data_IF_675047857904
#
_entry.id   IF_675047857904
#
_cell.length_a   1.000
_cell.length_b   1.000
_cell.length_c   1.000
_cell.angle_alpha   90.00
_cell.angle_beta   90.00
_cell.angle_gamma   90.00
#
_symmetry.space_group_name_H-M   'P 1'
#
loop_
_entity.id
_entity.type
_entity.pdbx_description
1 polymer ?
#
# COMPACT_ATOMS: atom_id res chain seq x y z
N UNK A 1 6.99 -37.51 -43.66
CA UNK A 1 7.95 -37.78 -42.33
C UNK A 1 9.02 -36.76 -42.20
N UNK A 2 9.09 -35.76 -41.47
CA UNK A 2 8.76 -36.16 -39.91
C UNK A 2 8.47 -34.41 -39.60
N UNK A 3 7.46 -34.19 -38.69
CA UNK A 3 7.26 -32.58 -37.90
C UNK A 3 8.14 -33.39 -36.39
N UNK A 4 8.70 -32.42 -36.35
CA UNK A 4 9.36 -32.08 -34.80
C UNK A 4 8.73 -30.93 -34.02
N UNK A 5 7.62 -31.37 -33.45
CA UNK A 5 7.34 -30.52 -32.54
C UNK A 5 8.64 -30.39 -30.90
N UNK A 6 8.70 -29.15 -30.85
CA UNK A 6 9.21 -28.68 -29.74
C UNK A 6 8.62 -28.85 -28.60
N UNK A 7 8.15 -29.21 -27.85
CA UNK A 7 7.22 -29.01 -26.44
C UNK A 7 8.56 -28.34 -25.67
N UNK A 8 8.46 -27.03 -25.21
CA UNK A 8 9.08 -26.40 -24.09
C UNK A 8 8.29 -26.89 -22.70
N UNK A 9 9.05 -28.02 -21.83
CA UNK A 9 8.66 -28.06 -20.85
C UNK A 9 8.96 -27.27 -19.68
N UNK A 10 8.51 -26.98 -19.17
CA UNK A 10 8.23 -26.08 -17.46
C UNK A 10 8.83 -27.29 -16.49
N UNK A 11 9.98 -27.06 -15.99
CA UNK A 11 10.59 -27.52 -15.09
C UNK A 11 9.66 -28.16 -13.34
N UNK A 12 9.44 -29.17 -13.25
CA UNK A 12 8.22 -29.44 -12.20
C UNK A 12 8.38 -29.58 -11.22
N UNK A 13 8.15 -28.75 -10.21
CA UNK A 13 9.02 -28.61 -8.72
C UNK A 13 8.92 -30.16 -8.15
N UNK A 14 10.08 -30.70 -7.62
CA UNK A 14 9.86 -32.14 -6.97
C UNK A 14 9.44 -32.23 -5.58
N UNK A 15 8.88 -33.21 -5.53
CA UNK A 15 7.79 -33.16 -4.33
C UNK A 15 8.53 -32.60 -2.82
N UNK A 16 9.90 -33.02 -2.67
CA UNK A 16 10.18 -31.68 -1.43
C UNK A 16 10.43 -30.08 -1.46
N UNK A 17 10.47 -29.81 -2.65
CA UNK A 17 10.20 -28.63 -3.14
C UNK A 17 8.82 -28.26 -2.71
N UNK A 18 8.11 -28.83 -2.96
CA UNK A 18 6.59 -28.89 -3.18
C UNK A 18 6.05 -28.56 -1.74
N UNK A 19 6.74 -29.66 -1.06
CA UNK A 19 6.84 -29.62 0.43
C UNK A 19 7.49 -28.80 1.75
N UNK A 20 8.38 -28.07 0.92
CA UNK A 20 9.18 -26.67 1.14
C UNK A 20 8.08 -25.55 0.75
N UNK A 21 7.86 -25.16 0.13
CA UNK A 21 6.70 -23.97 -0.48
C UNK A 21 5.68 -24.28 0.33
N UNK A 22 5.03 -25.56 0.76
CA UNK A 22 3.94 -26.04 1.40
C UNK A 22 3.85 -25.56 2.72
N UNK A 23 4.91 -26.12 3.43
CA UNK A 23 5.42 -25.38 4.76
C UNK A 23 5.20 -24.18 4.87
N UNK A 24 6.51 -23.30 4.08
CA UNK A 24 6.08 -21.98 4.29
C UNK A 24 4.91 -21.20 4.08
N UNK A 25 4.11 -21.62 3.28
CA UNK A 25 2.76 -21.39 3.41
C UNK A 25 1.95 -21.75 4.19
N UNK A 26 1.81 -22.72 4.72
CA UNK A 26 0.79 -23.23 5.72
C UNK A 26 1.59 -22.42 7.26
N UNK A 27 2.83 -22.20 7.53
CA UNK A 27 3.21 -21.24 8.69
C UNK A 27 3.32 -19.84 9.02
N UNK A 28 2.58 -19.55 8.33
CA UNK A 28 2.92 -17.99 8.17
C UNK A 28 1.33 -16.97 8.42
N UNK A 29 0.57 -17.52 8.73
CA UNK A 29 -0.09 -16.29 8.94
C UNK A 29 -1.31 -16.79 10.41
N UNK A 30 -1.73 -16.26 11.38
CA UNK A 30 -2.65 -17.12 12.31
C UNK A 30 -3.65 -17.41 11.61
N UNK A 31 -4.28 -18.19 11.96
CA UNK A 31 -5.64 -18.89 11.69
C UNK A 31 -6.44 -18.10 13.04
N UNK A 32 -7.41 -17.25 12.63
CA UNK A 32 -8.44 -16.60 13.33
C UNK A 32 -9.49 -17.64 13.83
N UNK A 33 -9.10 -18.03 14.99
CA UNK A 33 -10.22 -18.60 16.08
C UNK A 33 -11.33 -17.63 16.31
N UNK A 34 -12.22 -17.39 16.26
CA UNK A 34 -13.68 -17.07 16.31
C UNK A 34 -14.23 -16.08 15.57
N UNK A 35 -15.52 -16.56 15.01
CA UNK A 35 -15.71 -15.45 13.87
C UNK A 35 -15.91 -14.11 14.58
N UNK A 36 -15.42 -12.77 15.15
CA UNK A 36 -15.71 -12.15 15.96
C UNK A 36 -16.91 -11.21 15.34
N UNK A 37 -17.87 -10.88 15.64
CA UNK A 37 -19.00 -10.40 15.23
C UNK A 37 -18.69 -9.07 14.66
N UNK A 38 -18.98 -8.86 13.21
CA UNK A 38 -18.96 -8.09 12.40
C UNK A 38 -20.09 -6.94 13.01
N UNK A 39 -19.30 -5.93 13.97
CA UNK A 39 -19.91 -4.80 14.25
C UNK A 39 -19.56 -3.40 13.32
N UNK A 40 -21.01 -3.39 12.68
CA UNK A 40 -20.86 -2.29 11.98
C UNK A 40 -20.94 -0.99 12.55
N UNK A 41 -19.74 -0.01 12.30
CA UNK A 41 -20.17 1.65 12.97
C UNK A 41 -20.95 2.00 11.71
N UNK A 42 -21.75 2.43 12.16
CA UNK A 42 -22.74 3.68 11.23
C UNK A 42 -21.94 4.74 11.56
N UNK A 43 -21.88 5.28 10.21
CA UNK A 43 -20.98 6.10 9.67
C UNK A 43 -21.67 7.70 9.87
N UNK A 44 -21.67 8.60 10.01
CA UNK A 44 -22.57 9.74 10.34
C UNK A 44 -22.55 10.34 8.77
N UNK A 45 -21.69 9.93 8.15
CA UNK A 45 -21.32 10.83 6.50
C UNK A 45 -21.09 9.80 6.07
N UNK A 46 -20.75 9.84 4.25
CA UNK A 46 -20.38 9.00 3.40
C UNK A 46 -18.63 8.76 3.17
N UNK A 47 -18.28 7.54 3.65
CA UNK A 47 -17.10 6.73 4.17
C UNK A 47 -16.39 6.44 2.32
N UNK A 48 -15.11 7.77 2.28
CA UNK A 48 -14.21 7.48 1.57
C UNK A 48 -13.11 6.90 1.82
N UNK A 49 -12.82 6.16 0.85
CA UNK A 49 -11.90 4.33 1.10
C UNK A 49 -10.43 4.83 0.60
N UNK A 50 -9.27 4.58 1.03
CA UNK A 50 -7.78 5.07 0.45
C UNK A 50 -7.20 3.63 0.90
N UNK A 51 -6.61 3.07 -0.50
CA UNK A 51 -5.90 2.02 0.34
C UNK A 51 -3.89 2.12 -0.11
N UNK A 52 -3.97 1.95 1.31
CA UNK A 52 -1.94 2.51 1.23
C UNK A 52 -1.28 1.03 1.31
N UNK A 53 -0.74 0.96 0.18
CA UNK A 53 0.49 -0.35 0.13
C UNK A 53 1.32 0.09 -0.83
N UNK A 54 2.38 -1.13 -0.42
CA UNK A 54 4.03 -0.66 -1.19
C UNK A 54 4.69 -1.14 -0.03
N UNK A 55 5.72 -0.67 -0.05
CA UNK A 55 7.27 -1.31 0.67
C UNK A 55 7.53 -0.12 2.32
N UNK A 56 8.25 -0.20 2.69
CA UNK A 56 8.92 0.17 4.13
C UNK A 56 8.96 2.26 4.21
N UNK A 57 8.89 2.78 3.02
CA UNK A 57 8.47 4.36 3.07
C UNK A 57 7.04 4.12 2.69
N UNK A 58 5.90 3.26 2.36
CA UNK A 58 4.29 3.52 2.69
C UNK A 58 4.24 3.43 4.28
N UNK A 59 5.10 1.78 4.72
CA UNK A 59 4.99 0.99 6.38
C UNK A 59 5.50 2.26 7.09
N UNK A 60 6.18 3.26 6.94
CA UNK A 60 6.81 4.27 7.71
C UNK A 60 7.98 3.65 8.30
N UNK A 61 8.91 4.63 8.35
CA UNK A 61 10.27 4.40 9.11
C UNK A 61 10.77 5.17 9.93
N UNK A 62 10.09 6.47 9.64
CA UNK A 62 10.81 7.83 10.18
C UNK A 62 10.15 7.58 11.82
N UNK A 63 10.62 8.40 12.42
CA UNK A 63 10.53 8.47 14.04
C UNK A 63 8.62 9.74 14.04
N UNK A 64 8.14 9.10 15.04
CA UNK A 64 6.92 9.49 15.18
C UNK A 64 6.86 11.01 16.03
N UNK A 65 6.86 12.29 15.81
CA UNK A 65 6.67 13.67 16.65
C UNK A 65 5.74 13.98 16.88
N UNK A 66 5.55 14.70 18.23
CA UNK A 66 4.33 15.40 19.08
C UNK A 66 3.22 15.95 17.82
N UNK A 67 3.87 16.41 17.12
CA UNK A 67 2.55 16.52 16.02
C UNK A 67 1.89 15.70 15.16
N UNK A 68 2.67 14.55 15.06
CA UNK A 68 2.36 13.46 14.32
C UNK A 68 1.05 12.38 15.54
N UNK A 69 0.93 12.84 16.63
CA UNK A 69 -0.07 12.30 18.11
C UNK A 69 -1.13 12.85 17.81
N UNK A 70 -2.30 11.93 18.53
CA UNK A 70 -3.69 12.42 18.28
C UNK A 70 -4.71 11.76 17.62
N UNK A 71 -5.66 12.30 17.93
CA UNK A 71 -7.21 11.29 17.19
C UNK A 71 -7.44 12.46 16.06
N UNK A 72 -7.09 11.87 14.75
CA UNK A 72 -7.52 13.02 13.16
C UNK A 72 -9.54 12.43 13.18
N UNK A 73 -9.92 13.75 13.60
CA UNK A 73 -11.55 14.19 13.30
C UNK A 73 -11.45 13.81 12.21
N UNK A 74 -13.01 12.60 11.86
CA UNK A 74 -13.26 12.09 10.52
C UNK A 74 -12.51 11.23 9.91
N UNK A 75 -11.42 10.80 10.60
CA UNK A 75 -10.68 9.72 9.71
C UNK A 75 -10.59 8.41 10.91
N UNK A 76 -10.59 7.35 9.98
CA UNK A 76 -10.32 5.80 10.68
C UNK A 76 -9.66 5.24 9.82
N UNK A 77 -8.67 4.06 10.42
CA UNK A 77 -8.05 2.93 10.15
C UNK A 77 -8.71 1.86 10.35
N UNK A 78 -8.32 1.00 9.09
CA UNK A 78 -9.00 -0.38 9.43
C UNK A 78 -8.04 -0.96 10.32
N UNK A 79 -8.12 -1.49 11.46
CA UNK A 79 -7.54 -2.81 12.30
C UNK A 79 -7.35 -3.77 11.35
N UNK A 80 -6.43 -4.85 12.12
CA UNK A 80 -6.29 -5.53 11.68
C UNK A 80 -7.17 -7.54 11.79
N UNK A 81 -8.70 -6.41 12.76
CA UNK A 81 -9.67 -7.46 13.12
C UNK A 81 -10.61 -7.27 11.87
N UNK A 82 -9.97 -6.27 11.33
CA UNK A 82 -11.47 -5.52 10.08
C UNK A 82 -12.10 -5.04 10.37
N UNK A 83 -12.08 -4.04 11.60
CA UNK A 83 -12.63 -3.35 12.22
C UNK A 83 -12.39 -1.56 12.02
N UNK A 84 -13.21 -0.86 11.90
CA UNK A 84 -13.00 0.47 11.93
C UNK A 84 -12.48 1.15 13.33
N UNK A 85 -10.93 1.87 13.70
CA UNK A 85 -11.12 2.79 15.26
C UNK A 85 -11.14 4.13 14.49
N UNK A 86 -10.88 4.94 15.28
CA UNK A 86 -10.29 6.19 15.14
C UNK A 86 -8.95 6.57 14.98
N UNK A 87 -8.74 7.29 14.00
CA UNK A 87 -7.47 7.13 12.80
C UNK A 87 -6.62 8.22 14.15
N UNK A 88 -5.19 7.40 14.62
CA UNK A 88 -4.17 8.03 15.25
C UNK A 88 -3.22 6.70 15.56
N UNK A 89 -1.67 7.59 15.61
CA UNK A 89 -0.81 6.69 16.16
C UNK A 89 -0.35 6.13 17.51
N UNK A 90 -0.58 5.31 17.17
CA UNK A 90 -0.80 4.42 18.50
C UNK A 90 0.04 3.18 19.49
N UNK A 91 0.37 2.63 20.12
CA UNK A 91 0.61 1.14 20.86
C UNK A 91 0.69 0.38 20.39
N UNK A 92 1.21 -0.89 20.13
CA UNK A 92 0.83 -1.60 18.85
C UNK A 92 1.72 -3.02 19.24
N UNK A 93 1.22 -3.92 20.12
CA UNK A 93 2.36 -5.59 20.07
C UNK A 93 3.93 -4.67 21.24
N UNK A 94 4.62 -5.11 21.11
CA UNK A 94 5.70 -5.19 22.00
C UNK A 94 7.01 -4.03 21.57
N UNK A 95 6.32 -3.58 19.95
CA UNK A 95 7.43 -2.47 19.69
C UNK A 95 6.77 -1.31 19.51
N UNK A 96 6.20 -0.78 20.66
CA UNK A 96 5.59 0.22 21.01
C UNK A 96 4.91 1.30 20.26
N UNK A 97 4.89 2.29 20.50
CA UNK A 97 4.57 3.67 19.73
C UNK A 97 4.61 2.89 18.18
N UNK A 98 3.47 3.41 17.30
CA UNK A 98 3.53 2.97 15.46
C UNK A 98 2.57 3.92 15.24
N UNK A 99 3.02 3.97 13.83
CA UNK A 99 2.10 5.07 12.81
C UNK A 99 1.00 4.14 12.28
N UNK A 100 0.23 4.48 10.91
CA UNK A 100 -1.01 3.51 10.44
C UNK A 100 -0.71 1.87 10.19
N UNK A 101 0.71 1.75 10.02
CA UNK A 101 0.67 0.71 9.46
C UNK A 101 0.89 -0.72 10.22
N UNK A 102 0.41 -0.16 11.60
CA UNK A 102 0.61 -1.27 12.67
C UNK A 102 -0.14 -1.96 12.96
N UNK A 103 -1.44 -2.29 11.54
CA UNK A 103 -2.10 -3.27 11.58
C UNK A 103 -2.40 -4.07 9.94
N UNK A 104 -0.96 -3.81 9.61
CA UNK A 104 -0.61 -4.56 8.51
C UNK A 104 -1.09 -5.87 9.02
N UNK A 105 -1.37 -6.97 7.83
CA UNK A 105 -1.73 -8.11 8.38
C UNK A 105 -0.64 -9.15 8.05
N UNK A 106 -0.01 -8.51 6.88
CA UNK A 106 1.17 -8.96 6.12
C UNK A 106 3.01 -8.63 6.49
N UNK A 107 2.97 -7.59 7.22
CA UNK A 107 4.29 -7.25 7.56
C UNK A 107 4.49 -8.05 8.65
N UNK A 108 5.54 -8.38 8.96
CA UNK A 108 6.24 -9.19 10.24
C UNK A 108 6.04 -8.59 11.17
N UNK A 109 5.18 -8.95 12.36
CA UNK A 109 4.96 -8.41 13.57
C UNK A 109 5.93 -8.26 14.32
N UNK A 110 7.40 -8.35 14.53
CA UNK A 110 8.65 -7.84 15.00
C UNK A 110 9.21 -6.42 14.77
N UNK A 111 8.71 -6.11 12.65
CA UNK A 111 9.04 -4.55 12.49
C UNK A 111 8.42 -3.86 13.21
N UNK A 112 8.75 -2.37 13.85
CA UNK A 112 8.39 -0.82 14.26
C UNK A 112 7.78 -0.78 13.06
N UNK A 113 6.61 -0.20 12.80
CA UNK A 113 6.26 1.17 11.88
C UNK A 113 5.83 2.12 12.29
N UNK A 114 6.92 3.13 11.85
CA UNK A 114 6.84 4.87 12.16
C UNK A 114 5.83 5.80 11.27
N UNK A 115 5.85 6.85 11.51
CA UNK A 115 5.79 7.87 10.28
C UNK A 115 5.54 7.38 9.13
N UNK A 116 3.82 6.88 8.57
CA UNK A 116 3.71 6.63 6.99
C UNK A 116 3.29 8.35 6.50
N UNK A 117 3.32 8.36 5.43
CA UNK A 117 2.55 9.63 4.61
C UNK A 117 0.53 9.20 4.67
N UNK A 118 0.15 8.17 4.75
CA UNK A 118 -0.95 7.82 4.98
C UNK A 118 -1.76 8.67 6.18
N UNK A 119 -1.09 9.17 6.84
CA UNK A 119 -1.24 9.90 8.18
C UNK A 119 -1.60 11.78 7.50
N UNK A 120 -0.52 12.28 7.03
CA UNK A 120 -0.50 13.47 6.88
C UNK A 120 -1.50 13.68 5.58
N UNK A 121 -1.41 12.30 4.18
CA UNK A 121 -2.47 12.59 3.61
C UNK A 121 -3.84 12.97 4.10
N UNK A 122 -4.40 11.70 5.27
CA UNK A 122 -5.82 11.57 5.61
C UNK A 122 -6.04 13.24 6.60
N UNK A 123 -4.81 13.85 7.04
CA UNK A 123 -5.64 14.84 7.62
C UNK A 123 -5.92 15.94 6.42
N UNK A 124 -5.47 16.14 5.72
CA UNK A 124 -5.45 16.92 4.25
C UNK A 124 -6.86 16.41 4.01
N UNK A 125 -7.33 15.62 3.53
CA UNK A 125 -8.56 14.64 3.12
C UNK A 125 -9.43 14.81 3.44
N UNK A 126 -9.52 14.92 5.22
CA UNK A 126 -10.63 14.79 6.16
C UNK A 126 -10.57 16.46 6.04
N UNK A 127 -9.52 17.63 5.75
CA UNK A 127 -9.71 18.94 5.99
C UNK A 127 -10.61 19.36 4.68
N UNK A 128 -10.20 18.60 3.42
CA UNK A 128 -11.14 19.28 1.86
C UNK A 128 -11.65 18.55 1.81
N UNK A 129 -12.69 17.37 2.30
CA UNK A 129 -13.59 16.81 1.87
C UNK A 129 -14.55 16.71 2.95
N UNK A 130 -14.70 18.26 3.66
CA UNK A 130 -16.28 17.87 4.71
C UNK A 130 -17.19 17.35 4.68
N UNK A 131 -17.93 16.75 3.15
CA UNK A 131 -18.92 16.38 3.37
C UNK A 131 -18.52 15.02 3.58
N UNK A 132 -17.29 14.27 3.84
CA UNK A 132 -17.27 12.50 3.95
C UNK A 132 -16.02 12.77 5.04
N UNK A 133 -16.39 11.16 5.46
CA UNK A 133 -15.68 10.76 6.42
C UNK A 133 -14.34 10.02 5.37
N UNK A 134 -13.02 9.47 5.91
CA UNK A 134 -11.82 9.33 5.26
C UNK A 134 -11.96 7.95 5.90
N UNK A 135 -11.66 7.01 4.86
CA UNK A 135 -10.95 5.72 6.03
C UNK A 135 -9.55 5.17 5.54
N UNK A 136 -8.97 4.63 5.87
CA UNK A 136 -7.17 4.56 5.86
C UNK A 136 -7.22 2.76 5.68
N UNK A 137 -6.89 2.19 4.40
CA UNK A 137 -6.47 0.73 4.77
C UNK A 137 -4.78 0.78 4.51
N UNK A 138 -4.10 0.74 5.50
CA UNK A 138 -2.86 -0.06 5.25
C UNK A 138 -2.43 -0.64 5.44
N UNK A 139 -1.97 -1.36 4.50
CA UNK A 139 -1.18 -3.30 4.31
C UNK A 139 -0.15 -3.13 3.75
N UNK A 140 0.93 -2.19 3.85
CA UNK A 140 2.21 -2.38 3.11
C UNK A 140 3.30 -3.24 3.87
N UNK A 141 4.26 -3.66 3.24
CA UNK A 141 4.99 -4.21 3.79
C UNK A 141 6.73 -4.03 2.90
N UNK A 142 7.66 -3.75 4.29
CA UNK A 142 9.28 -3.84 3.96
C UNK A 142 9.59 -4.71 2.85
N UNK A 143 10.64 -4.36 2.11
CA UNK A 143 11.54 -5.42 1.41
C UNK A 143 10.47 -6.01 0.57
N UNK A 144 9.73 -5.59 0.18
CA UNK A 144 9.10 -6.10 -1.11
C UNK A 144 9.19 -5.60 -2.60
N UNK A 145 9.12 -6.23 -3.85
CA UNK A 145 9.60 -6.27 -5.14
C UNK A 145 7.98 -6.09 -5.41
N UNK A 146 8.22 -5.52 -7.02
CA UNK A 146 6.27 -5.22 -7.53
C UNK A 146 6.45 -6.93 -7.79
N UNK A 147 7.55 -7.96 -8.31
CA UNK A 147 6.93 -9.08 -8.50
C UNK A 147 6.26 -9.85 -7.61
N UNK A 148 7.16 -9.79 -5.67
CA UNK A 148 5.82 -10.43 -4.77
C UNK A 148 4.18 -9.28 -4.85
N UNK A 149 3.98 -8.70 -5.36
CA UNK A 149 2.96 -7.88 -5.15
C UNK A 149 1.72 -8.49 -6.44
N UNK A 150 2.47 -9.07 -7.58
CA UNK A 150 1.49 -9.43 -8.43
C UNK A 150 0.19 -10.70 -7.41
N UNK A 151 -0.71 -10.51 -8.54
CA UNK A 151 -1.78 -11.74 -8.33
C UNK A 151 -1.10 -12.98 -8.70
N UNK A 152 -1.43 -13.90 -6.88
CA UNK A 152 -1.11 -14.88 -7.49
C UNK A 152 0.20 -15.63 -7.59
N UNK A 153 1.29 -14.19 -7.01
CA UNK A 153 2.64 -14.37 -6.92
C UNK A 153 3.07 -15.35 -5.61
N UNK A 154 2.11 -15.95 -4.50
CA UNK A 154 2.39 -17.01 -3.46
C UNK A 154 2.73 -16.36 -2.51
N UNK A 155 2.69 -15.29 -2.17
CA UNK A 155 3.09 -13.98 -1.23
C UNK A 155 2.18 -13.78 -0.20
N UNK A 156 0.24 -13.74 -1.22
CA UNK A 156 -0.32 -12.97 -0.24
C UNK A 156 -1.09 -11.59 0.00
N UNK A 157 0.16 -10.86 -0.80
CA UNK A 157 0.25 -9.47 -0.60
C UNK A 157 -0.48 -8.94 -1.21
N UNK A 158 -1.07 -9.52 -2.79
CA UNK A 158 -2.07 -9.22 -3.32
C UNK A 158 -3.29 -9.66 -2.94
N UNK A 159 -3.61 -10.49 -2.59
CA UNK A 159 -4.54 -11.24 -1.63
C UNK A 159 -5.60 -10.67 -0.76
N UNK A 160 -4.71 -10.28 0.08
CA UNK A 160 -4.85 -9.55 1.41
C UNK A 160 -5.11 -8.18 1.19
N UNK A 161 -4.58 -7.12 0.41
CA UNK A 161 -5.08 -5.99 -0.15
C UNK A 161 -6.06 -6.24 -0.27
N UNK A 162 -6.45 -7.29 -1.52
CA UNK A 162 -7.73 -7.15 -1.61
C UNK A 162 -8.92 -7.38 -1.16
N UNK A 163 -8.80 -8.25 -0.10
CA UNK A 163 -9.85 -8.51 0.76
C UNK A 163 -9.96 -8.19 2.08
N UNK A 164 -8.61 -7.08 2.56
CA UNK A 164 -8.88 -5.99 3.03
C UNK A 164 -10.26 -4.96 2.45
N UNK A 165 -9.70 -4.45 1.60
CA UNK A 165 -10.41 -3.56 0.50
C UNK A 165 -11.87 -4.18 0.07
N UNK A 166 -11.82 -5.49 0.14
CA UNK A 166 -13.43 -5.28 -0.42
C UNK A 166 -14.26 -5.62 1.34
N UNK A 167 -13.66 -5.48 2.46
CA UNK A 167 -14.64 -6.03 3.60
C UNK A 167 -14.87 -4.35 3.83
N UNK A 168 -13.83 -3.23 3.55
CA UNK A 168 -14.20 -2.00 3.91
C UNK A 168 -15.05 -1.59 2.87
N UNK A 169 -15.33 -1.59 1.81
CA UNK A 169 -15.90 -1.39 0.55
C UNK A 169 -17.57 -1.95 1.54
N UNK A 170 -17.99 -2.46 2.24
CA UNK A 170 -19.10 -2.61 2.99
C UNK A 170 -19.50 -1.00 3.74
N UNK A 171 -18.60 -0.78 3.69
CA UNK A 171 -19.17 0.22 4.34
C UNK A 171 -18.45 2.27 4.04
N UNK A 172 -18.09 2.18 2.70
CA UNK A 172 -17.76 3.32 1.89
C UNK A 172 -17.37 2.85 0.49
N UNK A 173 -16.91 3.97 -0.40
CA UNK A 173 -16.62 4.07 -1.50
C UNK A 173 -15.38 4.33 -1.65
N UNK A 174 -14.54 3.41 -2.41
CA UNK A 174 -13.36 3.64 -2.64
C UNK A 174 -13.09 4.62 -3.76
N UNK A 175 -12.07 5.49 -3.29
CA UNK A 175 -11.79 6.98 -3.92
C UNK A 175 -10.08 6.80 -4.38
N UNK A 176 -9.15 5.82 -3.90
CA UNK A 176 -7.99 6.03 -4.19
C UNK A 176 -7.44 4.89 -4.02
N UNK A 177 -6.03 4.46 -4.84
CA UNK A 177 -5.03 4.12 -4.04
C UNK A 177 -3.91 4.84 -4.46
N UNK A 178 -2.94 4.70 -3.01
CA UNK A 178 -1.59 5.05 -2.53
C UNK A 178 -0.65 3.77 -2.96
N UNK A 179 0.47 4.07 -3.48
CA UNK A 179 1.55 3.46 -3.87
C UNK A 179 2.58 3.55 -3.67
N UNK A 180 3.37 3.63 -2.73
CA UNK A 180 4.73 3.63 -2.66
C UNK A 180 6.06 2.58 -2.36
N UNK A 181 6.58 2.43 -3.62
CA UNK A 181 7.79 1.13 -4.08
C UNK A 181 8.43 1.50 -5.31
N UNK A 182 9.19 1.14 -5.47
CA UNK A 182 10.21 0.90 -6.52
C UNK A 182 11.52 0.82 -5.46
N UNK A 183 11.99 0.88 -4.27
CA UNK A 183 13.84 0.66 -3.71
C UNK A 183 13.67 -0.80 -4.40
N UNK A 184 13.32 -1.40 -4.40
CA UNK A 184 14.03 -2.83 -4.77
C UNK A 184 13.89 -3.53 -5.99
N UNK A 185 13.46 -2.19 -7.02
CA UNK A 185 12.84 -2.60 -8.43
C UNK A 185 13.80 -1.37 -8.98
N UNK A 186 14.46 -1.03 -8.75
CA UNK A 186 15.44 0.24 -9.05
C UNK A 186 16.09 -0.12 -10.41
N UNK A 187 16.23 -1.49 -10.66
CA UNK A 187 17.28 -1.32 -11.73
C UNK A 187 15.98 -2.94 -12.80
N UNK A 188 14.71 -2.69 -11.87
CA UNK A 188 13.74 -3.84 -13.31
C UNK A 188 13.24 -3.04 -14.35
N UNK A 189 13.89 -3.20 -15.66
CA UNK A 189 13.18 -2.56 -16.35
C UNK A 189 12.01 -3.02 -17.00
N UNK A 190 11.29 -3.78 -16.61
CA UNK A 190 9.93 -4.06 -16.51
C UNK A 190 9.12 -3.79 -15.65
N UNK A 191 9.62 -2.66 -14.90
CA UNK A 191 8.72 -2.22 -13.62
C UNK A 191 7.54 -1.93 -13.92
N UNK A 192 7.71 -0.99 -15.38
CA UNK A 192 6.29 0.26 -15.33
C UNK A 192 5.42 -0.99 -16.08
N UNK A 193 5.69 -1.96 -16.99
CA UNK A 193 4.47 -3.13 -17.07
C UNK A 193 4.03 -3.96 -15.87
N UNK A 194 4.75 -4.10 -15.15
CA UNK A 194 4.36 -5.29 -14.03
C UNK A 194 3.64 -4.68 -13.31
N UNK A 195 4.29 -2.90 -12.87
CA UNK A 195 2.65 -2.05 -12.07
C UNK A 195 1.26 -1.90 -13.05
N UNK A 196 1.65 -1.59 -14.05
CA UNK A 196 0.38 -1.49 -15.14
C UNK A 196 -0.50 -3.04 -14.92
N UNK A 197 0.35 -4.07 -15.12
CA UNK A 197 -0.59 -5.34 -14.39
C UNK A 197 -1.21 -5.93 -13.16
N UNK A 198 -0.50 -5.18 -12.55
CA UNK A 198 -0.82 -5.11 -10.66
C UNK A 198 -2.15 -4.19 -10.32
N UNK A 199 -2.42 -2.94 -11.10
CA UNK A 199 -2.93 -2.17 -11.21
C UNK A 199 -4.30 -2.69 -11.16
N UNK A 200 -4.03 -2.94 -12.96
CA UNK A 200 -5.48 -3.80 -13.52
C UNK A 200 -5.95 -4.89 -13.02
N UNK A 201 -5.15 -5.63 -12.89
CA UNK A 201 -5.54 -7.12 -11.26
C UNK A 201 -6.68 -6.35 -9.96
N UNK A 202 -5.99 -5.36 -9.42
CA UNK A 202 -6.10 -4.44 -8.31
C UNK A 202 -7.63 -4.66 -9.08
N UNK A 203 -7.74 -3.37 -9.79
CA UNK A 203 -9.22 -2.78 -10.13
C UNK A 203 -9.82 -3.84 -10.20
N UNK A 204 -10.09 -4.63 -11.73
CA UNK A 204 -10.90 -5.98 -11.67
C UNK A 204 -11.04 -6.68 -10.79
N UNK A 205 -10.38 -7.12 -9.77
CA UNK A 205 -10.72 -7.76 -8.27
C UNK A 205 -11.56 -6.95 -7.61
N UNK A 206 -11.55 -5.51 -7.23
CA UNK A 206 -12.49 -4.05 -6.68
C UNK A 206 -13.66 -4.54 -7.54
N UNK A 207 -13.55 -4.97 -8.42
CA UNK A 207 -14.99 -4.59 -9.53
C UNK A 207 -15.11 -3.10 -9.30
N UNK A 208 -13.76 -2.13 -9.86
CA UNK A 208 -13.92 -0.91 -10.07
C UNK A 208 -13.26 -0.23 -11.32
N UNK A 209 -14.31 0.49 -12.07
CA UNK A 209 -13.18 0.73 -13.37
C UNK A 209 -12.30 1.87 -12.97
N UNK A 210 -11.52 1.95 -14.07
CA UNK A 210 -10.33 2.59 -13.91
C UNK A 210 -10.53 4.19 -13.77
N UNK A 211 -11.76 4.73 -14.39
CA UNK A 211 -12.14 6.11 -14.08
C UNK A 211 -12.66 6.65 -12.88
N UNK A 212 -13.25 5.40 -11.91
CA UNK A 212 -13.49 5.59 -10.21
C UNK A 212 -12.45 5.35 -9.17
N UNK A 213 -11.48 5.15 -10.18
CA UNK A 213 -10.21 4.78 -8.52
C UNK A 213 -8.97 5.54 -8.82
N UNK A 214 -8.59 6.61 -8.51
CA UNK A 214 -7.59 7.27 -9.12
C UNK A 214 -6.23 6.05 -8.40
N UNK A 215 -4.87 5.90 -9.61
CA UNK A 215 -3.86 5.52 -8.47
C UNK A 215 -2.87 6.33 -8.67
N UNK A 216 -2.00 6.38 -7.81
CA UNK A 216 -1.17 7.46 -7.62
C UNK A 216 0.05 6.58 -6.76
N UNK A 217 1.08 7.04 -7.34
CA UNK A 217 2.83 6.61 -6.99
C UNK A 217 3.44 7.68 -6.64
N UNK A 218 4.32 7.16 -6.31
CA UNK A 218 5.49 8.37 -5.37
C UNK A 218 7.14 7.75 -5.80
N UNK A 219 7.46 9.48 -6.26
CA UNK A 219 8.92 9.11 -6.01
C UNK A 219 9.54 8.62 -5.18
N UNK A 220 10.78 7.54 -5.33
CA UNK A 220 11.65 7.28 -4.70
C UNK A 220 12.65 8.49 -4.08
N UNK A 221 13.43 8.13 -2.77
CA UNK A 221 14.55 9.71 -2.34
C UNK A 221 15.11 10.31 -3.54
N UNK A 222 15.15 11.95 -3.98
CA UNK A 222 15.85 12.02 -4.54
C UNK A 222 17.33 11.94 -4.41
N UNK A 223 18.08 12.08 -5.49
CA UNK A 223 20.00 11.51 -5.77
C UNK A 223 19.59 10.87 -6.71
N UNK A 224 21.26 10.51 -7.33
CA UNK A 224 21.43 9.78 -8.39
C UNK A 224 20.96 8.32 -7.97
N UNK A 225 20.90 7.71 -6.81
CA UNK A 225 20.74 6.57 -6.34
C UNK A 225 19.07 6.15 -7.10
N UNK A 226 18.11 7.06 -7.69
CA UNK A 226 16.65 6.62 -7.96
C UNK A 226 16.65 7.45 -8.79
N UNK A 227 17.14 8.27 -9.50
CA UNK A 227 17.18 9.21 -10.86
C UNK A 227 16.72 8.94 -11.57
N UNK A 228 17.38 7.57 -12.28
CA UNK A 228 16.82 7.07 -13.70
C UNK A 228 15.64 6.11 -13.42
N UNK A 229 15.60 5.73 -12.41
CA UNK A 229 14.26 5.02 -11.78
C UNK A 229 13.13 6.35 -11.91
N UNK A 230 13.43 7.09 -10.99
CA UNK A 230 12.30 8.24 -10.90
C UNK A 230 11.61 9.00 -11.88
N UNK A 231 12.89 8.60 -13.24
CA UNK A 231 12.48 9.53 -14.49
C UNK A 231 11.73 8.65 -15.30
N UNK A 232 12.51 7.72 -15.48
CA UNK A 232 11.79 6.31 -16.70
C UNK A 232 10.97 5.36 -16.15
N UNK A 233 10.73 4.87 -15.16
CA UNK A 233 9.56 4.41 -14.30
C UNK A 233 8.37 5.18 -14.06
N UNK A 234 8.86 5.65 -12.69
CA UNK A 234 8.08 6.51 -11.75
C UNK A 234 7.03 7.63 -12.64
N UNK A 235 7.89 8.73 -13.11
CA UNK A 235 7.41 9.32 -14.29
C UNK A 235 6.33 9.06 -15.65
N UNK A 236 6.54 8.13 -15.78
CA UNK A 236 5.76 7.54 -17.33
C UNK A 236 4.64 6.53 -16.61
N UNK A 237 4.07 6.38 -15.43
CA UNK A 237 3.17 5.97 -14.55
C UNK A 237 1.72 6.63 -15.37
N UNK A 238 1.60 8.32 -15.17
CA UNK A 238 0.10 8.93 -15.87
C UNK A 238 0.15 8.13 -17.69
N UNK A 239 1.26 7.89 -18.54
CA UNK A 239 1.11 7.69 -19.45
C UNK A 239 0.86 6.17 -19.92
N UNK A 240 0.93 5.50 -19.40
CA UNK A 240 0.85 3.72 -19.36
C UNK A 240 -0.01 3.16 -18.46
N UNK A 241 -0.39 3.55 -17.46
CA UNK A 241 -1.49 3.40 -16.46
C UNK A 241 -2.69 4.03 -16.33
N UNK A 242 -3.65 3.94 -16.89
CA UNK A 242 -5.37 4.46 -16.67
C UNK A 242 -5.49 5.03 -15.19
N UNK A 243 -6.04 6.70 -15.59
CA UNK A 243 -6.62 7.11 -14.65
C UNK A 243 -5.13 7.26 -13.01
N UNK A 244 -3.75 7.83 -13.34
CA UNK A 244 -3.20 7.58 -12.34
C UNK A 244 -2.24 9.02 -12.30
N UNK A 245 -1.46 8.93 -11.60
CA UNK A 245 -0.52 10.08 -11.36
C UNK A 245 0.86 9.45 -10.49
N UNK A 246 1.96 10.56 -10.39
CA UNK A 246 2.59 10.68 -9.60
C UNK A 246 2.40 11.67 -8.88
N UNK A 247 3.43 11.58 -7.83
CA UNK A 247 3.84 12.70 -7.07
C UNK A 247 5.36 13.49 -6.74
N UNK A 248 6.08 13.99 -6.71
CA UNK A 248 7.48 14.44 -6.83
C UNK A 248 8.01 14.09 -5.43
N UNK A 249 9.55 13.59 -5.36
CA UNK A 249 9.94 13.74 -3.88
C UNK A 249 10.77 14.75 -3.56
N UNK A 250 10.60 15.88 -4.61
CA UNK A 250 11.76 17.06 -4.51
C UNK A 250 11.72 17.72 -2.89
N UNK A 251 12.83 18.26 -2.21
CA UNK A 251 13.14 18.58 -1.75
C UNK A 251 12.76 17.86 -0.15
N UNK A 252 12.76 16.29 -0.27
CA UNK A 252 12.84 15.32 0.86
C UNK A 252 13.82 15.13 0.73
N UNK A 253 13.75 14.37 2.04
CA UNK A 253 15.57 13.96 2.53
C UNK A 253 15.12 12.48 3.46
N UNK A 254 16.46 12.05 3.47
CA UNK A 254 16.20 10.42 4.34
C UNK A 254 16.45 10.64 5.86
N UNK A 255 16.29 9.56 6.57
CA UNK A 255 16.74 9.67 8.08
C UNK A 255 17.80 9.53 8.45
N UNK A 256 18.60 9.55 7.18
CA UNK A 256 20.42 9.28 7.32
C UNK A 256 20.55 7.81 6.62
N UNK A 257 19.90 7.12 6.60
CA UNK A 257 20.23 5.91 6.18
C UNK A 257 19.61 6.01 4.29
N UNK A 258 19.76 7.01 3.53
CA UNK A 258 19.68 7.16 2.34
C UNK A 258 18.39 6.16 1.33
N UNK A 259 17.87 5.93 2.10
CA UNK A 259 16.26 4.53 2.21
C UNK A 259 15.18 5.55 2.62
N UNK A 260 15.16 5.53 3.36
CA UNK A 260 13.85 5.96 4.09
C UNK A 260 13.15 7.30 4.18
N UNK A 261 12.42 7.79 4.11
CA UNK A 261 12.04 9.26 4.05
C UNK A 261 12.29 9.79 5.95
N UNK A 262 12.41 10.79 6.26
CA UNK A 262 12.36 11.66 7.36
C UNK A 262 10.59 11.74 7.84
N UNK A 263 10.70 12.19 8.94
CA UNK A 263 9.47 12.63 9.31
C UNK A 263 8.97 13.68 8.20
N UNK A 264 9.31 14.74 7.98
CA UNK A 264 9.30 16.12 7.39
C UNK A 264 8.74 15.72 6.06
N UNK A 265 9.39 14.32 5.64
CA UNK A 265 9.51 13.72 4.34
C UNK A 265 8.35 13.46 4.36
N UNK A 266 8.06 12.60 5.01
CA UNK A 266 6.72 11.58 5.11
C UNK A 266 5.60 12.96 5.31
N UNK A 267 5.54 14.23 5.90
CA UNK A 267 4.83 15.01 6.12
C UNK A 267 4.34 15.84 4.66
N UNK A 268 5.59 16.09 3.95
CA UNK A 268 5.26 16.60 2.64
C UNK A 268 4.68 15.41 1.56
N UNK A 269 5.57 14.23 1.45
CA UNK A 269 4.78 13.39 0.39
C UNK A 269 3.42 13.09 1.04
N UNK A 270 2.97 12.93 1.70
CA UNK A 270 0.95 12.39 2.47
C UNK A 270 0.49 13.95 1.52
N UNK A 271 0.92 15.04 2.02
CA UNK A 271 0.59 16.60 1.29
C UNK A 271 0.64 16.26 0.22
N UNK A 272 1.08 15.93 -0.58
CA UNK A 272 1.10 15.94 -2.14
C UNK A 272 0.55 14.64 -2.96
N UNK A 273 0.72 13.52 -2.02
CA UNK A 273 -0.52 12.77 -2.16
C UNK A 273 -1.89 13.24 -2.30
N UNK A 274 -2.21 14.11 -1.26
CA UNK A 274 -3.56 14.38 -0.94
C UNK A 274 -4.01 15.16 -2.55
N UNK A 275 -3.31 16.57 -2.32
CA UNK A 275 -3.49 17.02 -3.24
C UNK A 275 -3.69 16.29 -4.67
N UNK A 276 -2.68 15.99 -4.84
CA UNK A 276 -2.94 15.30 -6.13
C UNK A 276 -4.24 14.30 -6.22
N UNK A 277 -4.69 14.15 -5.13
CA UNK A 277 -6.05 12.82 -5.17
C UNK A 277 -6.84 13.27 -5.49
N UNK A 278 -7.24 15.25 -4.87
CA UNK A 278 -7.46 16.15 -5.10
C UNK A 278 -7.91 16.19 -6.22
N UNK A 279 -7.04 16.38 -7.21
CA UNK A 279 -7.17 16.82 -8.33
C UNK A 279 -7.96 16.10 -9.22
N UNK A 280 -7.43 14.50 -9.11
CA UNK A 280 -7.84 13.37 -9.54
C UNK A 280 -9.62 12.99 -9.37
N UNK A 281 -10.08 13.32 -8.24
CA UNK A 281 -11.68 13.11 -7.87
C UNK A 281 -12.68 14.15 -8.50
N UNK A 282 -12.12 15.12 -9.20
CA UNK A 282 -13.29 16.44 -9.84
C UNK A 282 -13.52 15.22 -11.72
#
# INVERSE_FOLDING_TARGET
MSNTDVSSSKPSLNLKEKWRLEKMIGDSFPQRTAEVPFHRRNFNKDLYLYLCIGQSNMAGRAPIEEEDQGIIERVYLLNNNDQWEPAQTGEYGKQGHQGFNRFSTVEVASKKNGLSLALPFSKVMAERVPHAEIGIISNAVGDTNIVKWQKDAGTGLFEEAVRRTKIAMNHGQMKGILWHQGEADRYNDCYIEQLSLFVTDLRSELGICASEMPFIAGQLLPGSKYELFNTTMIGKIPDTIANSAYVSSEGTSSIGDNTHFNSESQRILGKRYAFKMLEMMC
#
